data_IF_926333824462
#
_entry.id   IF_926333824462
#
_cell.length_a   1.000
_cell.length_b   1.000
_cell.length_c   1.000
_cell.angle_alpha   90.00
_cell.angle_beta   90.00
_cell.angle_gamma   90.00
#
_symmetry.space_group_name_H-M   'P 1'
#
loop_
_entity.id
_entity.type
_entity.pdbx_description
1 polymer ?
#
# COMPACT_ATOMS: atom_id res chain seq x y z
N UNK A 1 44.33 -20.39 -28.93
CA UNK A 1 43.89 -20.44 -27.91
C UNK A 1 42.34 -20.40 -27.44
N UNK A 2 41.63 -21.50 -27.00
CA UNK A 2 40.33 -21.83 -27.16
C UNK A 2 39.80 -20.99 -25.88
N UNK A 3 39.14 -19.78 -26.54
CA UNK A 3 38.02 -18.98 -25.66
C UNK A 3 37.19 -19.99 -25.32
N UNK A 4 37.26 -20.26 -23.68
CA UNK A 4 36.20 -21.29 -23.17
C UNK A 4 34.77 -20.04 -23.14
N UNK A 5 34.10 -20.56 -23.23
CA UNK A 5 32.39 -19.56 -23.36
C UNK A 5 32.41 -19.55 -21.84
N UNK A 6 32.45 -17.94 -21.38
CA UNK A 6 32.43 -17.28 -20.37
C UNK A 6 31.22 -17.76 -20.09
N UNK A 7 30.80 -18.48 -18.77
CA UNK A 7 29.98 -18.68 -18.07
C UNK A 7 29.15 -17.02 -17.82
N UNK A 8 27.79 -17.05 -17.96
CA UNK A 8 26.88 -15.88 -17.99
C UNK A 8 27.20 -14.93 -16.52
N UNK A 9 27.51 -13.67 -16.60
CA UNK A 9 27.65 -13.20 -15.52
C UNK A 9 26.45 -13.45 -14.20
N UNK A 10 26.30 -13.81 -12.95
CA UNK A 10 25.41 -13.43 -11.80
C UNK A 10 24.54 -12.56 -12.37
N UNK A 11 23.37 -13.00 -12.02
CA UNK A 11 21.99 -11.79 -11.63
C UNK A 11 22.20 -11.05 -10.77
N UNK A 12 22.45 -9.76 -10.52
CA UNK A 12 22.58 -9.38 -9.35
C UNK A 12 20.91 -8.33 -9.35
N UNK A 13 20.96 -8.52 -8.01
CA UNK A 13 19.89 -7.76 -7.59
C UNK A 13 19.69 -6.56 -6.63
N UNK A 14 19.50 -5.78 -6.66
CA UNK A 14 19.46 -4.57 -5.52
C UNK A 14 18.33 -4.89 -4.82
N UNK A 15 18.80 -4.71 -3.44
CA UNK A 15 17.38 -5.21 -2.41
C UNK A 15 17.58 -3.61 -1.46
N UNK A 16 16.49 -2.89 -1.89
CA UNK A 16 15.81 -1.84 -1.00
C UNK A 16 15.15 -1.96 -0.38
N UNK A 17 14.84 -0.97 1.51
CA UNK A 17 13.92 -1.45 2.27
C UNK A 17 13.51 -3.65 2.42
N UNK A 18 14.92 -4.19 2.93
CA UNK A 18 14.57 -5.30 2.91
C UNK A 18 13.37 -5.98 3.82
N UNK A 19 13.15 -6.78 4.02
CA UNK A 19 11.71 -7.54 4.60
C UNK A 19 12.43 -7.00 6.35
N UNK A 20 11.31 -7.05 7.62
CA UNK A 20 11.58 -6.78 8.96
C UNK A 20 11.98 -8.35 9.60
N UNK A 21 13.26 -7.90 10.76
CA UNK A 21 13.39 -8.78 11.44
C UNK A 21 14.00 -10.45 10.11
N UNK A 22 13.64 -11.66 11.31
CA UNK A 22 14.29 -12.28 10.38
C UNK A 22 13.84 -13.08 8.87
N UNK A 23 12.68 -12.01 8.64
CA UNK A 23 12.14 -12.64 7.03
C UNK A 23 13.06 -11.66 5.79
N UNK A 24 14.14 -10.90 6.56
CA UNK A 24 14.68 -10.03 5.56
C UNK A 24 15.68 -11.45 5.09
N UNK A 25 16.03 -12.16 5.96
CA UNK A 25 16.81 -13.78 5.52
C UNK A 25 16.37 -14.46 4.74
N UNK A 26 15.05 -14.73 5.23
CA UNK A 26 14.20 -15.74 4.53
C UNK A 26 13.95 -15.46 2.80
N UNK A 27 13.68 -14.29 2.77
CA UNK A 27 13.45 -13.64 1.80
C UNK A 27 15.37 -13.08 0.53
N UNK A 28 15.96 -13.29 1.46
CA UNK A 28 17.51 -12.79 0.56
C UNK A 28 18.02 -14.80 0.55
N UNK A 29 17.85 -15.50 1.35
CA UNK A 29 18.05 -16.92 0.81
C UNK A 29 17.31 -17.27 -0.28
N UNK A 30 15.83 -17.17 0.04
CA UNK A 30 14.67 -17.15 -1.38
C UNK A 30 15.57 -16.63 -2.83
N UNK A 31 16.00 -15.25 -2.79
CA UNK A 31 16.40 -14.79 -3.82
C UNK A 31 17.77 -15.56 -4.09
N UNK A 32 18.88 -15.79 -3.56
CA UNK A 32 19.92 -16.90 -3.18
C UNK A 32 19.34 -18.21 -4.65
N UNK A 33 18.24 -18.61 -3.97
CA UNK A 33 18.15 -20.13 -4.25
C UNK A 33 17.39 -20.05 -5.82
N UNK A 34 16.92 -18.78 -6.66
CA UNK A 34 16.62 -18.25 -7.95
C UNK A 34 17.67 -17.94 -8.58
N UNK A 35 19.23 -18.51 -7.96
CA UNK A 35 20.21 -17.75 -9.03
C UNK A 35 20.65 -16.29 -8.80
N UNK A 36 20.15 -15.92 -8.39
CA UNK A 36 20.12 -14.28 -8.23
C UNK A 36 21.05 -14.01 -7.15
N UNK A 37 22.35 -12.92 -7.32
CA UNK A 37 23.13 -12.09 -6.15
C UNK A 37 22.98 -10.89 -5.61
N UNK A 38 22.08 -10.81 -4.52
CA UNK A 38 21.73 -10.17 -3.60
C UNK A 38 22.71 -8.76 -3.08
N UNK A 39 22.57 -7.64 -3.34
CA UNK A 39 23.27 -6.40 -2.81
C UNK A 39 22.03 -6.05 -1.84
N UNK A 40 22.30 -5.66 -0.08
CA UNK A 40 21.46 -5.23 0.72
C UNK A 40 21.34 -3.84 0.66
N UNK A 41 20.75 -2.70 0.92
CA UNK A 41 20.93 -1.35 1.35
C UNK A 41 20.05 -1.45 2.68
N UNK A 42 21.29 -1.47 3.80
CA UNK A 42 21.13 -1.40 5.16
C UNK A 42 20.87 -0.09 5.90
N UNK A 43 20.34 1.13 4.85
CA UNK A 43 19.96 2.08 5.30
C UNK A 43 18.98 1.94 6.48
N UNK A 44 18.25 0.98 6.11
CA UNK A 44 16.71 1.17 7.41
C UNK A 44 16.87 -0.27 7.83
N UNK A 45 17.69 -1.13 7.93
CA UNK A 45 17.64 -2.44 8.52
C UNK A 45 18.73 -1.63 10.25
N UNK A 46 17.78 -1.05 11.20
CA UNK A 46 18.23 -0.77 12.29
C UNK A 46 18.47 -1.85 13.19
N UNK A 47 18.09 -3.26 13.49
CA UNK A 47 18.68 -3.90 14.18
C UNK A 47 20.25 -4.26 14.10
N UNK A 48 20.90 -4.14 14.85
CA UNK A 48 22.54 -4.56 14.34
C UNK A 48 22.69 -5.83 14.61
N UNK A 49 21.90 -6.87 15.27
CA UNK A 49 21.94 -7.83 15.09
C UNK A 49 21.92 -8.90 14.03
N UNK A 50 20.48 -8.52 13.17
CA UNK A 50 20.25 -8.28 11.66
C UNK A 50 21.23 -8.17 10.95
N UNK A 51 21.48 -6.99 10.83
CA UNK A 51 22.47 -6.05 10.12
C UNK A 51 23.78 -6.86 9.98
N UNK A 52 24.42 -7.34 11.26
CA UNK A 52 25.65 -8.33 11.26
C UNK A 52 25.68 -9.61 10.49
N UNK A 53 24.17 -10.21 10.44
CA UNK A 53 23.95 -11.82 9.67
C UNK A 53 24.26 -11.05 8.15
N UNK A 54 23.38 -9.98 7.52
CA UNK A 54 23.23 -9.77 6.19
C UNK A 54 24.21 -9.31 5.92
N UNK A 55 25.44 -8.62 6.50
CA UNK A 55 27.14 -8.42 6.16
C UNK A 55 27.92 -9.50 6.18
N UNK A 56 27.47 -10.82 6.50
CA UNK A 56 28.15 -12.08 6.63
C UNK A 56 28.04 -12.48 5.17
N UNK A 57 26.68 -12.72 4.53
CA UNK A 57 26.53 -13.44 3.79
C UNK A 57 25.74 -12.70 2.88
N UNK A 58 25.89 -11.91 2.59
CA UNK A 58 25.42 -10.93 0.86
C UNK A 58 26.06 -9.71 1.25
N UNK A 59 26.24 -9.45 0.07
CA UNK A 59 27.03 -7.88 -0.61
C UNK A 59 26.21 -6.39 0.26
N UNK A 60 26.49 -5.56 0.51
CA UNK A 60 25.68 -4.33 1.30
C UNK A 60 26.13 -3.31 0.68
N UNK A 61 25.31 -2.28 0.68
CA UNK A 61 25.56 -0.85 0.77
C UNK A 61 24.49 -0.20 1.52
N UNK A 62 24.95 1.07 1.98
CA UNK A 62 24.27 2.52 2.59
C UNK A 62 24.14 3.67 1.78
N UNK A 63 22.84 3.61 0.96
CA UNK A 63 22.21 5.05 0.76
C UNK A 63 20.69 5.26 0.88
N UNK A 64 20.59 6.38 0.56
CA UNK A 64 19.35 7.04 1.13
C UNK A 64 18.66 6.49 -0.54
N UNK A 65 17.86 5.41 -0.26
CA UNK A 65 17.02 4.69 -1.56
C UNK A 65 16.13 5.37 -1.96
N UNK A 66 15.56 6.59 -1.12
CA UNK A 66 13.98 7.68 -1.59
C UNK A 66 14.84 8.93 -2.15
N UNK A 67 16.36 9.05 -2.39
CA UNK A 67 16.68 10.00 -2.97
C UNK A 67 16.64 9.34 -4.63
N UNK A 68 16.09 9.88 -5.42
CA UNK A 68 16.21 10.06 -6.79
C UNK A 68 17.81 9.76 -7.62
N UNK A 69 18.20 10.67 -6.88
CA UNK A 69 19.64 10.28 -7.22
C UNK A 69 20.50 9.44 -6.79
N UNK A 70 20.33 9.08 -5.58
CA UNK A 70 21.19 8.02 -4.73
C UNK A 70 20.66 6.74 -5.68
N UNK A 71 19.62 6.66 -5.62
CA UNK A 71 18.86 5.34 -5.84
C UNK A 71 19.70 5.29 -7.66
N UNK A 72 19.24 5.99 -8.66
CA UNK A 72 19.95 5.93 -10.05
C UNK A 72 21.88 5.57 -9.84
N UNK A 73 22.32 6.34 -9.46
CA UNK A 73 24.06 6.11 -9.37
C UNK A 73 24.25 4.76 -8.46
N UNK A 74 23.26 4.44 -7.28
CA UNK A 74 23.62 2.83 -6.83
C UNK A 74 23.48 2.06 -7.98
N UNK A 75 21.90 2.36 -8.75
CA UNK A 75 21.73 1.19 -10.08
C UNK A 75 22.34 1.50 -10.78
N UNK A 76 23.30 2.27 -11.13
CA UNK A 76 24.66 1.92 -12.06
C UNK A 76 25.46 1.31 -11.81
N UNK A 77 25.86 1.42 -10.50
CA UNK A 77 26.88 0.72 -9.94
C UNK A 77 28.58 1.21 -10.31
N UNK A 78 28.74 2.10 -11.21
CA UNK A 78 30.14 2.22 -11.56
C UNK A 78 30.76 1.58 -12.59
N UNK A 79 28.78 1.40 -13.67
CA UNK A 79 28.64 0.76 -14.99
C UNK A 79 28.48 -1.13 -14.47
N UNK A 80 28.63 -1.54 -13.43
CA UNK A 80 28.17 -2.95 -12.77
C UNK A 80 27.00 -2.97 -13.30
N UNK A 81 25.62 -2.30 -12.67
CA UNK A 81 24.31 -2.55 -13.45
C UNK A 81 23.72 -3.29 -12.34
N UNK A 82 22.30 -3.31 -12.11
CA UNK A 82 21.43 -4.72 -11.83
C UNK A 82 20.43 -5.08 -12.69
N UNK A 83 20.13 -6.25 -12.60
CA UNK A 83 19.21 -6.87 -13.44
C UNK A 83 17.77 -6.88 -13.23
N UNK A 84 17.83 -6.72 -11.63
CA UNK A 84 16.76 -6.52 -10.84
C UNK A 84 16.67 -5.82 -9.61
N UNK A 85 15.41 -5.15 -9.34
CA UNK A 85 15.69 -4.38 -8.35
C UNK A 85 13.89 -5.10 -7.47
N UNK A 86 14.54 -5.38 -5.83
CA UNK A 86 13.54 -5.65 -5.06
C UNK A 86 13.36 -4.49 -4.24
N UNK A 87 11.73 -4.43 -3.51
CA UNK A 87 11.72 -2.93 -2.62
C UNK A 87 10.42 -3.79 -1.88
N UNK A 88 10.20 -2.39 -1.08
CA UNK A 88 8.64 -2.56 -0.08
C UNK A 88 8.22 -1.03 0.53
N UNK A 89 8.82 -0.41 0.07
CA UNK A 89 8.56 0.58 0.18
C UNK A 89 8.33 1.48 -1.00
N UNK A 90 7.45 3.10 -0.75
CA UNK A 90 7.72 3.70 -2.52
C UNK A 90 9.09 4.30 -2.34
N UNK A 91 9.98 3.76 -3.42
CA UNK A 91 11.07 4.30 -4.16
C UNK A 91 10.98 5.12 -5.28
N UNK A 92 11.56 6.34 -5.52
CA UNK A 92 10.92 7.15 -6.68
C UNK A 92 11.58 6.14 -7.69
N UNK A 93 10.98 5.33 -8.85
CA UNK A 93 11.33 4.49 -10.08
C UNK A 93 10.49 5.91 -10.82
N UNK A 94 11.38 6.40 -11.46
CA UNK A 94 11.14 7.98 -12.07
C UNK A 94 11.57 7.39 -13.39
N UNK A 95 10.82 7.96 -14.62
CA UNK A 95 11.94 7.92 -15.95
C UNK A 95 13.00 8.41 -15.73
N UNK A 96 13.82 9.47 -14.94
CA UNK A 96 15.30 9.74 -14.81
C UNK A 96 15.80 8.11 -14.12
N UNK A 97 15.45 7.33 -13.32
CA UNK A 97 15.99 6.41 -12.58
C UNK A 97 16.15 5.21 -13.59
N UNK A 98 14.68 4.93 -14.29
CA UNK A 98 14.51 4.05 -15.47
C UNK A 98 15.33 4.01 -16.81
N UNK A 99 15.84 5.16 -17.13
CA UNK A 99 16.66 5.62 -17.98
C UNK A 99 18.42 5.39 -17.96
N UNK A 100 18.81 6.02 -16.22
CA UNK A 100 20.35 5.68 -16.00
C UNK A 100 20.22 4.18 -15.58
N UNK A 101 19.24 3.76 -15.13
CA UNK A 101 19.39 1.86 -14.56
C UNK A 101 19.18 0.85 -16.41
N UNK A 102 19.20 1.82 -17.21
CA UNK A 102 18.91 0.81 -18.41
C UNK A 102 19.78 0.95 -19.55
N UNK A 103 20.72 1.96 -19.27
CA UNK A 103 21.80 2.62 -20.44
C UNK A 103 22.46 1.72 -20.79
N UNK A 104 23.18 1.48 -22.40
CA UNK A 104 23.42 1.07 -22.74
C UNK A 104 24.91 0.33 -22.48
N UNK A 105 25.68 1.30 -21.65
CA UNK A 105 27.02 1.09 -21.12
C UNK A 105 26.99 0.84 -19.84
N UNK A 106 26.03 -0.27 -19.39
CA UNK A 106 25.63 -0.88 -17.92
C UNK A 106 25.98 -2.42 -18.57
N UNK A 107 26.95 -3.04 -17.86
CA UNK A 107 27.26 -4.97 -18.18
C UNK A 107 25.68 -5.18 -17.71
N UNK A 108 25.16 -4.84 -16.70
CA UNK A 108 23.52 -5.54 -16.29
C UNK A 108 22.39 -4.22 -16.68
N UNK A 109 21.89 -4.04 -17.53
CA UNK A 109 20.93 -3.48 -17.73
C UNK A 109 19.41 -3.83 -16.76
N UNK A 110 18.45 -2.80 -15.66
CA UNK A 110 17.82 -3.61 -15.03
C UNK A 110 16.54 -3.95 -16.19
N UNK A 111 15.79 -4.98 -15.69
CA UNK A 111 14.67 -5.23 -16.20
C UNK A 111 13.37 -6.29 -15.50
N UNK A 112 13.60 -6.01 -14.26
CA UNK A 112 12.89 -6.60 -13.23
C UNK A 112 12.74 -5.69 -12.25
N UNK A 113 11.43 -4.78 -11.65
CA UNK A 113 11.45 -4.54 -10.64
C UNK A 113 10.02 -4.80 -9.45
N UNK A 114 10.49 -5.76 -8.57
CA UNK A 114 9.20 -6.33 -7.75
C UNK A 114 9.39 -5.17 -6.50
N UNK A 115 8.17 -5.18 -6.24
CA UNK A 115 7.61 -4.16 -4.93
C UNK A 115 6.79 -5.33 -4.16
N UNK A 116 6.95 -5.60 -2.80
CA UNK A 116 6.35 -6.31 -2.33
C UNK A 116 5.37 -5.66 -1.59
N UNK A 117 4.24 -4.90 -2.29
CA UNK A 117 3.37 -4.28 -1.36
C UNK A 117 2.18 -4.14 -2.82
N UNK A 118 1.20 -4.36 -2.55
CA UNK A 118 -0.08 -3.90 -3.47
C UNK A 118 0.16 -2.89 -4.60
N UNK A 119 0.54 -1.53 -4.32
CA UNK A 119 0.46 -0.32 -4.80
C UNK A 119 2.17 -0.67 -5.47
N UNK A 120 2.16 0.68 -6.78
CA UNK A 120 3.37 1.14 -7.42
C UNK A 120 2.90 2.53 -7.93
N UNK A 121 2.31 3.27 -7.04
CA UNK A 121 1.74 4.47 -7.33
C UNK A 121 2.94 5.48 -7.60
N UNK A 122 4.37 5.18 -6.73
CA UNK A 122 5.54 5.95 -7.15
C UNK A 122 6.38 5.64 -8.04
N UNK A 123 6.11 4.67 -9.05
CA UNK A 123 6.59 3.85 -10.10
C UNK A 123 5.94 4.79 -11.20
N UNK A 124 6.72 5.32 -12.33
CA UNK A 124 6.89 5.57 -13.78
C UNK A 124 6.55 4.22 -14.36
N UNK A 125 5.29 4.06 -14.65
CA UNK A 125 4.63 2.09 -15.21
C UNK A 125 5.23 2.50 -16.78
N UNK A 126 4.99 3.28 -17.16
CA UNK A 126 5.26 3.71 -18.88
C UNK A 126 6.18 4.09 -19.29
N UNK A 127 7.08 4.74 -18.53
CA UNK A 127 8.90 4.58 -18.69
C UNK A 127 9.46 3.23 -18.37
N UNK A 128 8.85 2.64 -17.68
CA UNK A 128 9.13 0.80 -17.70
C UNK A 128 8.99 0.43 -18.61
N UNK A 129 7.34 0.22 -19.17
CA UNK A 129 7.08 -0.35 -20.07
C UNK A 129 7.95 -0.53 -21.70
N UNK A 130 8.20 1.07 -21.67
CA UNK A 130 8.98 1.29 -23.15
C UNK A 130 10.07 1.31 -23.01
N UNK A 131 10.88 1.04 -21.80
CA UNK A 131 12.55 0.12 -21.65
C UNK A 131 12.58 -1.23 -21.72
N UNK A 132 11.42 -1.95 -21.59
CA UNK A 132 11.45 -3.30 -21.45
C UNK A 132 11.58 -3.61 -19.67
N UNK A 133 11.15 -2.76 -19.17
CA UNK A 133 11.43 -3.28 -17.44
C UNK A 133 10.10 -3.87 -16.85
N UNK A 134 10.35 -4.92 -16.05
CA UNK A 134 8.95 -5.39 -16.18
C UNK A 134 8.53 -5.08 -14.61
N UNK A 135 7.53 -4.38 -14.06
CA UNK A 135 6.69 -4.00 -12.72
C UNK A 135 6.05 -5.48 -12.53
N UNK A 136 6.55 -6.11 -11.12
CA UNK A 136 5.52 -6.77 -10.35
C UNK A 136 5.31 -6.32 -8.98
N UNK A 137 4.08 -6.54 -8.23
CA UNK A 137 3.36 -6.11 -7.27
C UNK A 137 2.69 -7.32 -6.60
N UNK A 138 2.41 -7.31 -5.69
CA UNK A 138 1.75 -8.38 -4.57
C UNK A 138 0.25 -7.84 -4.26
N UNK A 139 -0.54 -7.33 -5.58
CA UNK A 139 -2.21 -6.81 -5.00
C UNK A 139 -2.65 -8.04 -4.09
N UNK A 140 -3.45 -7.76 -3.13
CA UNK A 140 -4.56 -8.73 -2.17
C UNK A 140 -3.49 -9.22 -0.96
N UNK A 141 -2.21 -9.37 -1.19
CA UNK A 141 -1.56 -10.05 -0.25
C UNK A 141 -1.58 -9.45 1.17
N UNK A 142 -1.81 -8.48 1.05
CA UNK A 142 -2.48 -7.36 2.41
C UNK A 142 -3.72 -7.05 2.72
N UNK A 143 -5.21 -7.84 1.87
CA UNK A 143 -6.00 -7.15 1.95
C UNK A 143 -6.79 -7.54 3.43
N UNK A 144 -6.10 -8.69 3.51
CA UNK A 144 -6.50 -8.94 5.17
C UNK A 144 -6.26 -8.35 6.17
N UNK A 145 -5.03 -7.66 6.10
CA UNK A 145 -5.00 -6.87 7.25
C UNK A 145 -5.39 -5.59 7.25
N UNK A 146 -5.72 -4.70 5.49
CA UNK A 146 -5.79 -3.51 5.57
C UNK A 146 -7.62 -3.30 5.68
N UNK A 147 -8.48 -4.73 5.33
CA UNK A 147 -9.73 -4.78 6.27
C UNK A 147 -9.98 -4.95 7.59
N UNK A 148 -9.10 -6.00 8.24
CA UNK A 148 -9.33 -6.04 9.26
C UNK A 148 -8.98 -3.95 10.24
N UNK A 149 -7.69 -3.42 9.65
CA UNK A 149 -7.57 -2.18 10.43
C UNK A 149 -8.43 -0.78 9.87
N UNK A 150 -9.50 -1.53 8.72
CA UNK A 150 -10.36 -0.57 7.93
C UNK A 150 -11.65 -0.69 9.05
N UNK A 151 -12.09 -2.30 9.51
CA UNK A 151 -12.91 -2.54 10.39
C UNK A 151 -13.00 -1.79 11.70
N UNK A 152 -11.51 -2.10 11.66
CA UNK A 152 -11.27 -1.23 13.44
C UNK A 152 -11.56 0.39 13.61
N UNK A 153 -11.24 0.97 12.22
CA UNK A 153 -11.72 2.61 12.48
C UNK A 153 -12.72 2.81 11.89
N UNK A 154 -13.55 1.88 11.10
CA UNK A 154 -15.17 1.89 11.31
C UNK A 154 -16.10 1.96 12.71
N UNK A 155 -15.35 0.73 13.76
CA UNK A 155 -16.27 0.72 14.80
C UNK A 155 -15.65 2.08 15.87
N UNK A 156 -13.95 2.54 15.67
CA UNK A 156 -13.71 3.65 16.71
C UNK A 156 -14.46 4.97 15.91
N UNK A 157 -14.74 5.17 14.90
CA UNK A 157 -15.62 6.32 14.15
C UNK A 157 -17.08 6.20 14.57
N UNK A 158 -17.57 4.88 14.97
CA UNK A 158 -18.91 5.06 15.16
C UNK A 158 -19.21 5.31 16.78
N UNK A 159 -17.91 4.67 17.68
CA UNK A 159 -17.74 4.39 19.11
C UNK A 159 -16.84 4.77 19.50
N UNK A 160 -16.32 5.99 19.05
CA UNK A 160 -16.03 7.14 19.36
C UNK A 160 -14.70 6.66 20.44
N UNK A 161 -13.69 5.15 20.19
CA UNK A 161 -12.98 4.72 21.16
C UNK A 161 -12.01 5.40 21.56
N UNK A 162 -10.70 5.76 20.80
CA UNK A 162 -10.07 6.69 20.75
C UNK A 162 -10.20 8.04 21.16
N UNK A 163 -11.26 8.82 20.97
CA UNK A 163 -11.54 10.10 21.50
C UNK A 163 -11.64 10.04 23.20
N UNK A 164 -12.80 8.66 23.72
CA UNK A 164 -13.15 8.37 24.64
C UNK A 164 -12.16 8.15 25.51
N UNK A 165 -11.31 7.20 25.26
CA UNK A 165 -9.62 7.01 25.97
C UNK A 165 -8.91 8.31 26.14
N UNK A 166 -8.93 9.26 24.92
CA UNK A 166 -8.32 10.34 25.72
C UNK A 166 -8.77 11.47 26.71
N UNK A 167 -10.07 11.03 26.81
CA UNK A 167 -11.17 12.42 27.41
C UNK A 167 -10.82 11.69 28.81
N UNK A 168 -11.42 10.11 29.01
CA UNK A 168 -10.65 9.73 30.34
C UNK A 168 -9.24 9.93 30.75
N UNK A 169 -8.66 9.80 29.89
CA UNK A 169 -7.39 10.10 30.58
C UNK A 169 -7.04 11.57 31.01
N UNK A 170 -7.44 12.40 30.44
CA UNK A 170 -7.80 13.84 30.80
C UNK A 170 -8.41 13.83 32.09
N UNK A 171 -8.86 13.05 32.40
CA UNK A 171 -9.91 13.14 33.67
C UNK A 171 -11.12 13.66 33.20
N UNK A 172 -11.73 13.73 32.32
CA UNK A 172 -13.15 13.74 31.78
C UNK A 172 -14.10 13.18 31.61
N UNK A 173 -15.04 12.65 32.60
CA UNK A 173 -16.04 11.16 32.64
C UNK A 173 -17.18 12.02 31.46
N UNK A 174 -17.29 13.31 31.93
CA UNK A 174 -18.55 14.01 31.29
C UNK A 174 -17.95 14.28 29.59
N UNK A 175 -16.70 14.19 29.10
CA UNK A 175 -16.62 14.02 27.75
C UNK A 175 -17.34 12.93 27.25
N UNK A 176 -16.34 11.72 27.60
CA UNK A 176 -16.28 10.54 27.05
C UNK A 176 -17.87 9.84 26.88
N UNK A 177 -18.65 10.39 27.64
CA UNK A 177 -19.78 10.30 27.76
C UNK A 177 -20.73 10.75 26.89
N UNK A 178 -20.48 12.03 25.95
CA UNK A 178 -21.14 12.94 25.45
C UNK A 178 -21.30 11.60 24.24
N UNK A 179 -22.15 12.70 23.37
CA UNK A 179 -22.93 12.00 21.53
C UNK A 179 -23.06 10.38 22.04
N UNK A 180 -23.97 9.97 23.32
CA UNK A 180 -24.46 8.90 23.32
C UNK A 180 -25.78 9.08 23.27
N UNK A 181 -26.56 8.47 22.93
CA UNK A 181 -26.31 6.58 22.54
C UNK A 181 -25.20 6.85 21.15
N UNK A 182 -24.48 5.86 21.06
CA UNK A 182 -23.66 5.47 19.68
C UNK A 182 -23.95 4.90 18.56
N UNK A 183 -23.54 5.15 17.61
CA UNK A 183 -23.58 4.11 16.27
C UNK A 183 -23.33 2.81 16.20
N UNK A 184 -23.64 1.52 15.61
CA UNK A 184 -23.34 0.73 16.02
C UNK A 184 -23.53 -0.21 14.05
N UNK A 185 -22.31 -1.08 14.22
CA UNK A 185 -22.73 -1.61 12.15
C UNK A 185 -23.99 -2.64 12.06
N UNK A 186 -24.16 -3.53 13.45
CA UNK A 186 -25.50 -4.08 13.53
C UNK A 186 -26.62 -3.06 12.68
N UNK A 187 -27.17 -3.50 11.53
CA UNK A 187 -28.11 -3.07 10.97
C UNK A 187 -27.81 -1.54 10.13
N UNK A 188 -26.51 -1.50 9.81
CA UNK A 188 -25.76 0.02 9.28
C UNK A 188 -25.80 -0.66 7.68
N UNK A 189 -25.66 0.70 6.82
CA UNK A 189 -25.66 0.32 5.41
C UNK A 189 -23.99 0.94 5.32
N UNK A 190 -23.29 -0.19 4.82
CA UNK A 190 -21.48 0.07 4.61
C UNK A 190 -21.56 0.16 3.04
N UNK A 191 -21.67 1.30 2.42
CA UNK A 191 -20.85 1.49 1.27
C UNK A 191 -19.37 1.16 1.00
N UNK A 192 -18.77 0.44 -0.25
CA UNK A 192 -17.61 0.11 -0.42
C UNK A 192 -17.26 0.83 -1.94
N UNK A 193 -16.82 2.31 -1.96
CA UNK A 193 -16.09 2.52 -2.82
C UNK A 193 -14.52 1.83 -3.61
N UNK A 194 -15.06 0.80 -4.76
CA UNK A 194 -14.23 -0.10 -4.78
C UNK A 194 -14.54 -1.55 -4.53
N UNK A 195 -14.08 -2.43 -5.75
CA UNK A 195 -14.88 -3.99 -5.45
C UNK A 195 -13.54 -4.80 -4.91
N UNK A 196 -12.75 -4.89 -5.20
CA UNK A 196 -11.12 -5.36 -5.68
C UNK A 196 -11.30 -5.92 -4.00
N UNK A 197 -9.96 -6.75 -4.08
CA UNK A 197 -9.64 -7.51 -2.54
C UNK A 197 -9.62 -7.28 -1.39
N UNK A 198 -9.19 -5.84 -0.72
CA UNK A 198 -9.53 -5.08 0.23
C UNK A 198 -10.82 -4.68 0.37
N UNK A 199 -11.70 -4.62 -0.72
CA UNK A 199 -13.26 -4.37 -0.01
C UNK A 199 -14.15 -5.47 0.13
N UNK A 200 -14.01 -6.73 -1.02
CA UNK A 200 -14.62 -7.73 -0.86
C UNK A 200 -14.16 -8.50 0.72
N UNK A 201 -13.07 -8.36 1.61
CA UNK A 201 -12.67 -8.85 2.58
C UNK A 201 -13.39 -8.08 3.60
N UNK A 202 -13.38 -6.91 3.62
CA UNK A 202 -13.82 -5.77 4.22
C UNK A 202 -15.72 -5.64 4.30
N UNK A 203 -16.50 -6.24 3.05
CA UNK A 203 -17.71 -6.93 3.25
C UNK A 203 -17.78 -8.02 3.87
N UNK A 204 -16.85 -8.80 3.61
CA UNK A 204 -17.27 -10.30 4.89
C UNK A 204 -17.21 -9.95 5.82
N UNK A 205 -15.95 -8.90 6.39
CA UNK A 205 -16.19 -9.24 7.79
C UNK A 205 -16.90 -8.32 8.65
N UNK A 206 -17.68 -7.07 7.45
CA UNK A 206 -18.95 -6.09 8.12
C UNK A 206 -20.24 -7.00 8.07
N UNK A 207 -20.39 -8.12 7.29
CA UNK A 207 -21.82 -8.76 7.15
C UNK A 207 -21.40 -9.23 8.67
N UNK A 208 -20.73 -9.65 8.76
CA UNK A 208 -20.29 -10.66 10.29
C UNK A 208 -20.89 -9.47 11.42
N UNK A 209 -21.00 -8.63 11.55
CA UNK A 209 -21.57 -7.72 12.15
C UNK A 209 -23.07 -7.07 12.12
N UNK A 210 -23.63 -7.72 11.30
CA UNK A 210 -25.00 -7.24 10.74
C UNK A 210 -25.26 -6.36 9.86
N UNK A 211 -23.82 -5.86 9.17
CA UNK A 211 -24.44 -4.77 8.35
C UNK A 211 -25.40 -5.21 7.06
N UNK A 212 -25.53 -4.04 6.26
CA UNK A 212 -25.89 -4.53 5.07
C UNK A 212 -24.59 -3.41 4.22
N UNK A 213 -24.17 -4.39 2.72
CA UNK A 213 -23.06 -3.82 2.26
C UNK A 213 -23.41 -3.76 0.83
N UNK A 214 -23.03 -2.43 0.54
CA UNK A 214 -23.52 -1.32 -1.05
C UNK A 214 -21.80 -1.76 -1.33
N UNK A 215 -21.89 -1.90 -2.94
CA UNK A 215 -20.30 -1.92 -3.86
C UNK A 215 -20.78 -0.71 -4.69
N UNK A 216 -20.11 0.05 -4.84
CA UNK A 216 -19.52 0.98 -6.70
C UNK A 216 -18.31 0.64 -6.90
N UNK A 217 -17.81 -0.42 -7.85
CA UNK A 217 -16.83 -0.54 -8.60
C UNK A 217 -16.81 0.42 -10.05
N UNK A 218 -15.20 -0.03 -10.77
CA UNK A 218 -15.13 0.75 -11.65
C UNK A 218 -16.00 0.18 -12.99
N UNK A 219 -16.31 0.76 -14.20
CA UNK A 219 -16.61 0.39 -15.00
C UNK A 219 -16.87 -1.15 -15.31
N UNK A 220 -15.44 -2.09 -15.45
CA UNK A 220 -14.73 -3.45 -15.37
C UNK A 220 -15.71 -4.61 -14.32
N UNK A 221 -16.72 -3.44 -13.14
CA UNK A 221 -17.27 -4.13 -12.31
C UNK A 221 -18.77 -4.91 -12.80
N UNK A 222 -18.95 -5.19 -13.98
CA UNK A 222 -20.56 -5.21 -14.63
C UNK A 222 -21.48 -6.32 -13.79
N UNK A 223 -22.70 -6.28 -14.42
CA UNK A 223 -23.52 -7.35 -13.07
C UNK A 223 -22.70 -8.47 -13.32
N UNK A 224 -22.14 -9.36 -14.12
CA UNK A 224 -22.17 -10.39 -14.34
C UNK A 224 -20.79 -10.28 -13.20
N UNK A 225 -19.54 -9.48 -13.65
CA UNK A 225 -18.85 -9.98 -12.25
C UNK A 225 -19.32 -9.61 -10.73
N UNK A 226 -19.85 -8.77 -10.73
CA UNK A 226 -20.71 -8.77 -9.03
C UNK A 226 -21.30 -10.22 -8.43
N UNK A 227 -21.81 -11.24 -9.30
CA UNK A 227 -21.73 -12.83 -9.46
C UNK A 227 -21.09 -13.28 -8.50
N UNK A 228 -21.66 -13.22 -7.22
CA UNK A 228 -20.79 -13.61 -6.18
C UNK A 228 -20.42 -12.97 -5.36
N UNK A 229 -19.64 -11.65 -5.36
CA UNK A 229 -19.64 -10.79 -4.82
C UNK A 229 -20.50 -10.35 -3.27
N UNK A 230 -19.99 -9.96 -2.42
CA UNK A 230 -20.39 -10.31 -0.60
C UNK A 230 -21.58 -9.34 -0.35
N UNK A 231 -22.58 -8.44 -1.34
CA UNK A 231 -23.41 -7.04 -1.29
C UNK A 231 -23.98 -6.94 -1.94
N UNK A 232 -24.70 -6.12 -1.93
CA UNK A 232 -26.00 -5.11 -3.12
C UNK A 232 -25.10 -4.38 -4.04
N UNK A 233 -24.69 -4.69 -5.37
CA UNK A 233 -23.97 -3.76 -6.53
C UNK A 233 -24.94 -2.41 -6.88
N UNK A 234 -24.18 -1.02 -6.34
CA UNK A 234 -24.73 0.38 -6.90
C UNK A 234 -24.68 0.55 -8.37
N UNK A 235 -25.02 1.24 -9.19
CA UNK A 235 -25.23 1.61 -10.43
C UNK A 235 -24.10 2.99 -10.27
N UNK A 236 -24.46 4.14 -9.21
CA UNK A 236 -23.32 5.01 -9.15
C UNK A 236 -22.81 5.52 -7.89
N UNK A 237 -21.60 6.21 -7.77
CA UNK A 237 -21.30 6.63 -6.91
C UNK A 237 -22.46 7.39 -5.70
N UNK A 238 -22.94 8.33 -6.33
CA UNK A 238 -24.37 9.20 -5.91
C UNK A 238 -25.33 8.22 -5.05
N UNK A 239 -25.98 7.34 -5.70
CA UNK A 239 -26.29 6.44 -4.69
C UNK A 239 -25.57 5.76 -3.70
N UNK A 240 -24.71 5.48 -3.95
CA UNK A 240 -23.94 4.79 -2.43
C UNK A 240 -24.28 5.82 -1.66
N UNK A 241 -23.23 7.22 -1.60
CA UNK A 241 -23.02 8.50 -1.10
C UNK A 241 -24.26 8.57 -0.52
N UNK A 242 -25.62 8.45 -1.08
CA UNK A 242 -26.55 9.11 -0.16
C UNK A 242 -26.82 7.90 0.96
N UNK A 243 -26.73 6.73 0.15
CA UNK A 243 -27.51 5.02 0.79
C UNK A 243 -27.06 4.73 2.06
N UNK A 244 -25.63 5.17 1.95
CA UNK A 244 -24.98 4.73 3.06
C UNK A 244 -24.71 5.40 4.56
N UNK A 245 -24.63 4.76 5.45
CA UNK A 245 -24.22 4.74 6.84
C UNK A 245 -22.64 5.39 7.30
N UNK A 246 -21.52 4.23 6.70
CA UNK A 246 -20.64 4.10 6.65
C UNK A 246 -20.06 4.16 5.52
N UNK A 247 -19.08 5.03 4.85
CA UNK A 247 -18.72 4.65 3.32
C UNK A 247 -17.08 4.45 3.30
N UNK A 248 -16.58 3.56 2.67
CA UNK A 248 -15.05 3.23 2.98
C UNK A 248 -14.71 3.11 1.32
N UNK A 249 -13.50 3.98 1.41
CA UNK A 249 -12.75 4.08 0.54
C UNK A 249 -11.48 2.69 -0.26
N UNK A 250 -11.32 1.74 -1.65
CA UNK A 250 -10.75 1.26 -1.86
C UNK A 250 -10.28 1.00 -2.85
N UNK A 251 -9.80 2.08 -3.78
CA UNK A 251 -9.57 2.44 -4.94
C UNK A 251 -8.26 2.65 -5.36
N UNK A 252 -7.74 2.37 -5.99
CA UNK A 252 -6.01 2.71 -6.24
C UNK A 252 -6.21 3.97 -6.73
N UNK A 253 -4.88 4.65 -6.41
CA UNK A 253 -4.53 6.62 -7.06
C UNK A 253 -4.20 5.84 -8.42
N UNK A 254 -5.05 6.69 -9.48
CA UNK A 254 -4.79 7.31 -10.79
C UNK A 254 -5.30 8.25 -11.08
N UNK A 255 -5.08 8.67 -11.88
CA UNK A 255 -5.92 10.32 -12.75
C UNK A 255 -7.55 9.78 -12.63
N UNK A 256 -8.11 8.64 -12.69
CA UNK A 256 -9.24 8.65 -12.77
C UNK A 256 -10.21 8.81 -11.41
N UNK A 257 -9.15 8.61 -10.38
CA UNK A 257 -9.55 8.14 -8.87
C UNK A 257 -9.29 9.57 -7.65
N UNK A 258 -8.26 10.34 -8.65
CA UNK A 258 -7.84 11.78 -7.40
C UNK A 258 -8.92 12.83 -7.70
N UNK A 259 -8.82 13.12 -6.71
CA UNK A 259 -10.25 14.00 -6.08
C UNK A 259 -11.51 13.26 -6.20
N UNK A 260 -11.59 11.68 -6.32
CA UNK A 260 -12.91 11.22 -6.41
C UNK A 260 -14.07 11.54 -5.15
N UNK A 261 -13.29 11.61 -4.09
CA UNK A 261 -14.41 12.05 -2.91
C UNK A 261 -13.85 13.70 -2.09
N UNK A 262 -14.76 14.68 -2.89
CA UNK A 262 -13.99 15.83 -2.90
C UNK A 262 -15.50 16.93 -2.04
N UNK A 263 -15.43 17.81 -2.12
CA UNK A 263 -16.83 18.86 -1.91
C UNK A 263 -18.23 18.39 -2.46
N UNK A 264 -18.21 18.01 -3.55
CA UNK A 264 -19.75 18.10 -4.05
C UNK A 264 -20.08 16.46 -3.34
N UNK A 265 -19.15 15.43 -3.25
CA UNK A 265 -19.64 13.84 -3.37
C UNK A 265 -19.45 14.15 -1.67
N UNK A 266 -19.07 14.71 -0.47
CA UNK A 266 -19.26 14.63 0.51
C UNK A 266 -20.02 15.47 1.00
N UNK A 267 -20.96 16.57 0.27
CA UNK A 267 -22.45 16.49 0.75
C UNK A 267 -23.21 15.81 0.21
N UNK A 268 -23.29 14.74 -0.30
CA UNK A 268 -24.11 14.18 -0.79
C UNK A 268 -24.28 12.88 0.41
N UNK A 269 -23.35 13.22 1.49
CA UNK A 269 -23.64 12.17 2.44
C UNK A 269 -24.32 12.40 3.22
N UNK A 270 -25.28 11.56 3.94
CA UNK A 270 -26.10 12.21 5.27
C UNK A 270 -24.97 12.95 6.40
N UNK A 271 -25.60 13.75 6.86
CA UNK A 271 -24.85 14.77 7.80
C UNK A 271 -24.84 13.29 9.45
N UNK A 272 -25.05 12.25 9.30
CA UNK A 272 -24.55 11.29 10.08
C UNK A 272 -23.51 9.93 10.11
N UNK A 273 -23.04 9.99 8.26
CA UNK A 273 -22.85 9.28 7.91
C UNK A 273 -21.17 9.52 8.56
N UNK A 274 -20.49 7.95 8.32
CA UNK A 274 -19.16 8.16 8.93
C UNK A 274 -18.42 7.71 7.17
N UNK A 275 -17.12 8.65 7.32
CA UNK A 275 -16.40 8.32 6.44
C UNK A 275 -14.92 7.25 6.61
N UNK A 276 -14.27 6.27 5.92
CA UNK A 276 -13.29 5.69 5.91
C UNK A 276 -12.24 5.63 4.83
N UNK A 277 -10.86 6.27 5.46
CA UNK A 277 -10.03 6.16 3.99
C UNK A 277 -8.65 5.63 4.22
N UNK A 278 -8.45 4.25 3.82
CA UNK A 278 -7.36 3.29 3.54
C UNK A 278 -6.87 2.95 2.47
N UNK A 279 -7.08 3.85 1.56
CA UNK A 279 -6.46 3.71 -0.08
C UNK A 279 -5.50 4.31 0.00
N UNK A 280 -5.42 5.78 -0.98
CA UNK A 280 -4.58 6.90 -0.75
C UNK A 280 -5.05 8.28 -0.43
N UNK A 281 -4.15 9.27 -0.14
CA UNK A 281 -4.40 10.07 0.13
C UNK A 281 -5.24 11.27 -0.93
N UNK A 282 -4.62 11.21 -2.04
CA UNK A 282 -5.38 11.80 -3.39
C UNK A 282 -6.58 11.49 -3.69
N UNK A 283 -7.34 10.00 -3.21
CA UNK A 283 -8.77 10.43 -3.59
C UNK A 283 -9.58 11.07 -2.81
N UNK A 284 -9.37 11.35 -1.78
CA UNK A 284 -9.80 11.77 -1.17
C UNK A 284 -9.28 13.37 -0.32
N UNK A 285 -10.12 14.65 -0.96
CA UNK A 285 -9.83 15.94 -0.78
C UNK A 285 -9.56 16.15 1.10
N UNK A 286 -8.54 16.23 1.18
CA UNK A 286 -8.28 16.96 2.68
C UNK A 286 -8.94 17.62 3.16
N UNK A 287 -8.82 18.87 2.29
CA UNK A 287 -9.40 20.31 3.13
C UNK A 287 -11.30 20.40 3.23
N UNK A 288 -11.41 19.85 1.83
CA UNK A 288 -12.67 19.05 1.41
C UNK A 288 -13.69 18.14 3.00
N UNK A 289 -12.90 17.39 3.29
CA UNK A 289 -13.32 16.52 3.99
C UNK A 289 -12.95 17.38 5.67
N UNK A 290 -12.01 18.17 6.00
CA UNK A 290 -11.56 18.92 7.30
C UNK A 290 -13.30 19.90 7.48
N UNK A 291 -13.55 20.35 6.30
CA UNK A 291 -14.48 21.18 5.78
C UNK A 291 -15.76 20.94 6.58
N UNK A 292 -16.02 20.07 5.69
CA UNK A 292 -17.35 19.13 5.96
C UNK A 292 -17.60 18.19 7.41
N UNK A 293 -16.15 17.98 7.87
CA UNK A 293 -16.31 17.32 9.23
C UNK A 293 -16.45 18.53 10.69
N UNK A 294 -16.11 19.89 10.16
CA UNK A 294 -17.07 20.67 10.45
C UNK A 294 -17.96 21.74 10.81
N UNK A 295 -19.00 20.98 9.59
CA UNK A 295 -20.09 21.18 9.17
C UNK A 295 -21.01 20.44 9.99
N UNK A 296 -21.99 20.49 10.70
CA UNK A 296 -22.76 19.62 11.76
C UNK A 296 -24.08 19.23 10.20
N UNK A 297 -24.62 19.98 9.81
CA UNK A 297 -25.41 20.43 8.85
C UNK A 297 -25.32 19.58 7.32
N UNK A 298 -23.99 19.33 6.81
CA UNK A 298 -23.73 19.08 6.10
C UNK A 298 -22.18 17.61 5.64
N UNK A 299 -22.53 16.35 4.93
CA UNK A 299 -21.49 15.76 4.84
C UNK A 299 -21.59 14.57 6.20
N UNK A 300 -19.99 14.15 6.25
CA UNK A 300 -20.37 12.67 6.93
C UNK A 300 -19.72 13.73 8.07
N UNK A 301 -20.50 12.79 9.72
CA UNK A 301 -19.96 13.58 11.17
C UNK A 301 -18.79 13.15 11.52
N UNK A 302 -18.21 12.25 10.97
CA UNK A 302 -17.22 11.49 11.50
C UNK A 302 -16.31 10.55 10.21
N UNK A 303 -14.46 10.94 10.70
CA UNK A 303 -13.72 10.29 9.69
C UNK A 303 -12.98 9.55 10.20
N UNK A 304 -12.58 8.28 9.41
CA UNK A 304 -11.12 7.92 10.05
C UNK A 304 -10.16 7.65 8.62
N UNK A 305 -8.88 8.52 9.04
CA UNK A 305 -8.18 7.92 7.89
C UNK A 305 -6.70 7.36 8.50
N UNK A 306 -6.22 6.69 7.25
CA UNK A 306 -5.06 5.80 7.72
C UNK A 306 -4.03 6.62 6.76
N UNK A 307 -4.53 7.71 5.35
CA UNK A 307 -3.76 7.79 4.25
C UNK A 307 -3.44 9.01 4.54
N UNK A 308 -1.83 9.64 4.18
CA UNK A 308 -2.08 11.17 3.96
C UNK A 308 -1.09 11.85 3.20
N UNK A 309 -1.03 13.04 2.64
CA UNK A 309 -0.39 13.56 1.31
C UNK A 309 0.79 13.72 2.00
N UNK A 310 0.81 13.99 3.54
CA UNK A 310 2.37 14.32 4.08
C UNK A 310 2.51 13.17 4.96
N UNK A 311 3.52 12.34 4.44
CA UNK A 311 3.76 10.98 5.19
C UNK A 311 5.46 10.87 5.33
N UNK A 312 5.65 10.93 6.69
CA UNK A 312 7.24 11.25 7.07
C UNK A 312 7.66 11.64 8.33
N UNK A 313 8.50 12.11 8.88
CA UNK A 313 9.31 12.36 10.43
C UNK A 313 8.79 12.98 11.42
N UNK A 314 7.37 14.02 10.43
CA UNK A 314 6.86 14.82 11.33
C UNK A 314 5.39 14.60 11.19
N UNK A 315 4.59 14.62 11.70
CA UNK A 315 3.15 14.65 10.89
C UNK A 315 2.39 16.08 10.59
N UNK A 316 1.79 16.15 9.86
CA UNK A 316 1.37 17.54 9.80
C UNK A 316 -0.24 17.47 7.93
N UNK A 317 -1.14 17.52 8.68
CA UNK A 317 -2.40 17.41 7.85
C UNK A 317 -2.90 18.50 8.55
N UNK A 318 -4.52 19.09 7.37
CA UNK A 318 -5.37 19.90 7.75
C UNK A 318 -6.55 19.02 8.86
N UNK A 319 -6.31 17.91 8.41
CA UNK A 319 -7.02 17.46 9.58
C UNK A 319 -6.48 16.73 11.09
N UNK A 320 -5.25 17.71 11.34
CA UNK A 320 -4.54 16.79 12.09
C UNK A 320 -5.27 17.59 13.57
N UNK A 321 -6.20 18.58 13.85
CA UNK A 321 -6.49 19.34 14.71
C UNK A 321 -8.08 19.19 14.91
N UNK A 322 -8.76 18.31 13.64
CA UNK A 322 -10.29 18.01 13.38
C UNK A 322 -10.59 17.15 14.76
N UNK A 323 -11.83 17.04 15.58
CA UNK A 323 -11.78 16.80 16.36
C UNK A 323 -13.06 15.53 16.52
N UNK A 324 -13.42 15.98 15.14
CA UNK A 324 -14.54 14.65 14.60
C UNK A 324 -13.58 13.31 13.40
N UNK A 325 -12.21 14.04 13.39
CA UNK A 325 -11.41 12.68 12.51
C UNK A 325 -10.80 11.65 13.48
N UNK A 326 -10.48 10.45 13.47
CA UNK A 326 -9.53 9.76 13.79
C UNK A 326 -8.59 9.31 13.05
N UNK A 327 -7.37 9.48 13.26
CA UNK A 327 -5.56 9.05 12.32
C UNK A 327 -4.94 7.85 12.59
N UNK A 328 -4.99 7.87 11.58
CA UNK A 328 -3.51 6.27 11.56
C UNK A 328 -2.67 6.72 10.93
N UNK A 329 -1.25 5.87 11.02
CA UNK A 329 -0.34 6.95 10.46
C UNK A 329 0.22 5.10 8.62
N UNK A 330 -0.56 5.35 8.25
CA UNK A 330 -0.29 4.48 7.02
C UNK A 330 -0.06 2.98 7.56
N UNK A 331 -0.79 2.71 8.36
CA UNK A 331 -0.29 1.14 8.58
C UNK A 331 -1.04 0.03 8.63
N UNK A 332 -2.38 0.45 8.18
CA UNK A 332 -3.15 -0.42 7.55
C UNK A 332 -3.00 -1.99 7.05
N UNK A 333 -1.61 -2.05 6.17
CA UNK A 333 -1.07 -3.13 5.12
C UNK A 333 0.27 -3.56 6.26
N UNK A 334 0.29 -3.26 7.21
CA UNK A 334 1.53 -3.51 7.84
C UNK A 334 1.66 -4.77 8.68
N UNK A 335 0.78 -5.57 9.08
CA UNK A 335 1.27 -6.47 9.75
C UNK A 335 1.99 -7.60 9.35
N UNK A 336 2.50 -8.43 10.87
CA UNK A 336 3.41 -9.63 10.08
C UNK A 336 2.75 -10.32 9.37
N UNK A 337 1.81 -11.17 9.30
CA UNK A 337 1.15 -12.05 7.96
C UNK A 337 1.14 -11.53 6.70
N UNK A 338 0.70 -10.07 7.06
CA UNK A 338 0.53 -9.39 5.42
C UNK A 338 2.10 -9.19 4.78
N UNK A 339 2.98 -8.86 5.60
CA UNK A 339 4.13 -8.64 5.19
C UNK A 339 5.14 -9.85 4.64
N UNK A 340 4.60 -11.15 5.87
CA UNK A 340 4.85 -12.37 5.01
C UNK A 340 4.64 -12.81 4.10
N UNK A 341 2.90 -13.00 4.01
CA UNK A 341 2.35 -13.02 2.24
C UNK A 341 2.29 -12.23 1.12
N UNK A 342 3.57 -11.11 1.40
CA UNK A 342 3.78 -9.89 0.30
C UNK A 342 5.17 -10.47 -0.07
N UNK A 343 5.97 -10.79 0.91
CA UNK A 343 7.56 -11.09 0.72
C UNK A 343 7.51 -12.99 -0.39
N UNK A 344 6.41 -13.54 0.00
CA UNK A 344 6.25 -15.24 -0.25
C UNK A 344 5.50 -14.52 -1.77
N UNK A 345 4.50 -14.15 -1.93
CA UNK A 345 4.21 -13.87 -3.09
C UNK A 345 5.51 -13.11 -4.41
N UNK A 346 6.17 -12.17 -3.72
CA UNK A 346 6.90 -11.55 -4.71
C UNK A 346 8.01 -12.56 -5.20
N UNK A 347 8.44 -13.30 -4.28
CA UNK A 347 9.32 -14.23 -4.84
C UNK A 347 9.34 -15.08 -5.82
N UNK A 348 7.56 -15.47 -5.35
CA UNK A 348 7.24 -16.18 -6.38
C UNK A 348 7.35 -15.34 -8.16
N UNK A 349 6.92 -14.20 -8.16
CA UNK A 349 6.81 -13.46 -9.42
C UNK A 349 8.22 -13.24 -9.66
N UNK A 350 9.45 -13.26 -8.88
CA UNK A 350 10.86 -13.30 -9.59
C UNK A 350 10.56 -14.91 -10.12
N UNK A 351 10.75 -15.26 -9.44
CA UNK A 351 10.72 -17.22 -9.92
C UNK A 351 10.23 -17.57 -11.04
N UNK A 352 9.08 -17.19 -11.46
CA UNK A 352 7.97 -17.01 -12.40
C UNK A 352 8.84 -15.97 -13.73
N UNK A 353 9.13 -14.74 -13.25
CA UNK A 353 9.90 -14.52 -14.37
C UNK A 353 11.67 -14.71 -14.85
N UNK A 354 12.12 -15.00 -14.04
CA UNK A 354 13.52 -15.71 -13.87
C UNK A 354 13.38 -16.95 -14.81
N UNK A 355 12.51 -17.95 -14.92
CA UNK A 355 12.21 -18.97 -15.77
C UNK A 355 11.60 -18.81 -16.81
N UNK A 356 11.08 -17.52 -17.41
CA UNK A 356 10.38 -17.35 -18.64
C UNK A 356 11.39 -16.46 -19.39
N UNK A 357 12.35 -15.62 -18.73
CA UNK A 357 13.35 -15.04 -19.09
C UNK A 357 14.86 -15.72 -19.31
N UNK A 358 14.83 -16.44 -18.60
CA UNK A 358 16.39 -17.64 -18.01
C UNK A 358 17.15 -16.83 -17.82
N UNK A 359 16.49 -15.94 -16.98
CA UNK A 359 17.73 -15.22 -16.08
C UNK A 359 18.45 -16.07 -14.86
N UNK A 360 19.46 -16.84 -14.94
CA UNK A 360 19.79 -18.08 -13.94
C UNK A 360 21.81 -17.47 -14.59
N UNK A 361 22.09 -17.04 -13.33
CA UNK A 361 23.99 -17.20 -13.74
C UNK A 361 24.16 -18.85 -13.19
N UNK A 362 24.23 -19.75 -13.93
CA UNK A 362 24.94 -21.17 -13.31
C UNK A 362 23.96 -21.56 -12.52
N UNK A 363 23.64 -22.63 -13.02
CA UNK A 363 22.88 -23.96 -11.85
C UNK A 363 23.62 -24.17 -10.91
N UNK A 364 22.98 -24.85 -9.54
CA UNK A 364 23.86 -25.23 -8.48
C UNK A 364 24.67 -26.26 -8.66
N UNK A 365 25.61 -25.96 -7.82
CA UNK A 365 26.76 -26.85 -7.69
C UNK A 365 26.15 -28.28 -7.52
#
# INVERSE_FOLDING_TARGET
MSMTPGHPAPCRVLVVDPALGEQALTELTALGNLGLVPTVNLRRVADPALRARIEADWDTVDFNGFSEEELACQLEDGGHGYQALKCRAGIPLTRMVLERATAEGLQRRLVLVGRAASGSDTFDVAAAQDRGVAIRTTPGANAAAVAELTVSLMLDALRGVARRDRDLRSGSWASAVENLPARSLDGARVGLVGSGAIARRTAELVRAFGAEVWVFGSPRFTRERAGGWPGRRVESLAELLVGCDVISVHVPASSETEGLIAAAELRLMPSHAVLINTARASVVCEEALDRALRDPVSGPRWAAVDVFESEGARFSSVLADNPHCTLSPHVAGMTRAAMQASSHRLIEEFERFVKDNGLTGGGPL
#
